data_IF_055836551002
#
_entry.id   IF_055836551002
#
_cell.length_a   1.000
_cell.length_b   1.000
_cell.length_c   1.000
_cell.angle_alpha   90.00
_cell.angle_beta   90.00
_cell.angle_gamma   90.00
#
_symmetry.space_group_name_H-M   'P 1'
#
loop_
_entity.id
_entity.type
_entity.pdbx_description
1 polymer ?
#
# COMPACT_ATOMS: atom_id res chain seq x y z
N UNK A 1 12.76 8.96 7.76
CA UNK A 1 11.36 9.24 8.79
C UNK A 1 10.19 7.86 8.39
N UNK A 2 9.42 7.65 9.08
CA UNK A 2 8.59 6.51 8.84
C UNK A 2 7.21 7.59 8.08
N UNK A 3 7.27 6.91 6.46
CA UNK A 3 5.86 7.85 5.63
C UNK A 3 4.67 6.79 5.66
N UNK A 4 3.93 7.17 6.01
CA UNK A 4 2.75 6.69 5.82
C UNK A 4 1.40 7.49 5.00
N UNK A 5 0.72 6.57 4.54
CA UNK A 5 -0.65 6.87 3.69
C UNK A 5 -2.22 6.40 4.02
N UNK A 6 -3.05 6.61 4.69
CA UNK A 6 -4.11 6.22 5.13
C UNK A 6 -4.62 5.38 3.56
N UNK A 7 -5.20 4.07 4.31
CA UNK A 7 -5.99 3.44 2.77
C UNK A 7 -7.23 2.84 3.39
N UNK A 8 -7.57 3.48 4.71
CA UNK A 8 -8.36 3.12 5.27
C UNK A 8 -9.07 1.81 5.92
N UNK A 9 -10.05 1.08 6.00
CA UNK A 9 -10.53 -0.26 6.30
C UNK A 9 -10.93 -0.77 4.94
N UNK A 10 -10.17 -2.39 4.96
CA UNK A 10 -11.07 -3.47 3.83
C UNK A 10 -10.40 -4.64 4.31
N UNK A 11 -10.43 -5.90 2.89
CA UNK A 11 -10.41 -6.91 3.30
C UNK A 11 -9.04 -7.25 3.69
N UNK A 12 -8.02 -6.53 3.41
CA UNK A 12 -6.58 -6.51 4.17
C UNK A 12 -6.61 -7.03 5.94
N UNK A 13 -7.26 -6.08 6.64
CA UNK A 13 -7.28 -6.41 7.49
C UNK A 13 -8.99 -7.05 8.23
N UNK A 14 -8.82 -8.34 8.35
CA UNK A 14 -10.15 -9.44 8.88
C UNK A 14 -10.86 -8.54 9.84
N UNK A 15 -9.98 -8.15 11.09
CA UNK A 15 -10.99 -7.39 12.03
C UNK A 15 -11.47 -5.81 11.43
N UNK A 16 -11.13 -5.60 10.05
CA UNK A 16 -11.79 -3.88 9.55
C UNK A 16 -11.48 -2.93 10.01
N UNK A 17 -10.07 -3.13 10.91
CA UNK A 17 -9.03 -1.64 11.29
C UNK A 17 -8.95 -0.66 9.93
N UNK A 18 -8.78 0.68 10.44
CA UNK A 18 -8.12 1.00 9.61
C UNK A 18 -6.63 1.28 9.51
N UNK A 19 -6.28 0.96 7.92
CA UNK A 19 -4.88 0.69 8.10
C UNK A 19 -4.21 1.92 7.39
N UNK A 20 -2.89 1.51 6.85
CA UNK A 20 -2.07 2.59 6.37
C UNK A 20 -0.95 1.85 5.81
N UNK A 21 -0.49 2.29 4.76
CA UNK A 21 0.26 1.58 3.64
C UNK A 21 1.92 2.41 3.89
N UNK A 22 2.73 2.02 3.37
CA UNK A 22 4.45 2.20 4.13
C UNK A 22 4.74 3.15 3.07
N UNK A 23 5.27 4.47 2.98
CA UNK A 23 5.47 4.92 1.33
C UNK A 23 7.23 5.09 1.10
N UNK A 24 7.85 5.17 2.33
CA UNK A 24 9.42 4.45 2.61
C UNK A 24 9.92 3.41 2.77
N UNK A 25 8.98 2.78 2.27
CA UNK A 25 9.38 0.93 2.22
C UNK A 25 8.91 0.02 0.70
N UNK A 26 9.68 0.26 -0.08
CA UNK A 26 9.47 -0.46 -1.09
C UNK A 26 10.17 -1.80 -1.61
N UNK A 27 9.08 -2.98 -1.29
CA UNK A 27 9.76 -4.08 -1.37
C UNK A 27 9.87 -4.58 -2.80
N UNK A 28 11.03 -5.23 -3.28
CA UNK A 28 10.99 -6.07 -4.91
C UNK A 28 10.53 -7.34 -4.01
N UNK A 29 9.89 -7.98 -4.80
CA UNK A 29 10.21 -9.94 -4.29
C UNK A 29 10.61 -9.84 -6.03
N UNK A 30 10.19 -11.47 -5.79
CA UNK A 30 9.99 -12.61 -7.10
C UNK A 30 8.38 -13.19 -7.36
N UNK A 31 8.24 -12.63 -8.70
CA UNK A 31 6.44 -12.60 -8.31
C UNK A 31 6.63 -14.30 -8.14
N UNK A 32 7.17 -15.40 -8.45
CA UNK A 32 7.15 -16.43 -8.61
C UNK A 32 7.31 -17.26 -6.99
N UNK A 33 8.06 -15.96 -5.93
CA UNK A 33 7.37 -16.39 -4.55
C UNK A 33 6.45 -15.90 -3.93
N UNK A 34 5.33 -15.02 -4.74
CA UNK A 34 3.80 -15.13 -4.17
C UNK A 34 3.67 -15.99 -3.97
N UNK A 35 2.94 -16.68 -2.82
CA UNK A 35 2.43 -17.86 -2.43
C UNK A 35 0.75 -17.92 -3.02
N UNK A 36 0.37 -16.53 -2.71
CA UNK A 36 -1.16 -16.42 -2.63
C UNK A 36 -1.49 -14.67 -2.57
N UNK A 37 -2.53 -14.43 -3.78
CA UNK A 37 -3.23 -12.75 -3.35
C UNK A 37 -4.13 -12.79 -2.10
N UNK A 38 -3.76 -11.79 -0.86
CA UNK A 38 -4.21 -11.91 0.13
C UNK A 38 -5.70 -10.92 0.02
N UNK A 39 -5.45 -9.43 -0.46
CA UNK A 39 -6.86 -9.00 -0.61
C UNK A 39 -6.39 -8.37 -2.05
N UNK A 40 -7.35 -7.40 -2.41
CA UNK A 40 -7.16 -6.38 -3.40
C UNK A 40 -7.70 -4.71 -2.74
N UNK A 41 -7.23 -4.10 -3.71
CA UNK A 41 -8.00 -2.59 -2.93
C UNK A 41 -8.71 -2.31 -4.64
N UNK A 42 -10.19 -1.50 -3.82
CA UNK A 42 -10.55 -0.99 -5.66
C UNK A 42 -9.00 0.34 -6.02
N UNK A 43 -9.77 0.27 -7.37
CA UNK A 43 -8.68 1.12 -8.15
C UNK A 43 -8.93 2.64 -7.45
N UNK A 44 -9.55 3.50 -6.58
CA UNK A 44 -9.62 4.47 -5.88
C UNK A 44 -8.12 4.62 -4.97
N UNK A 45 -8.93 3.45 -3.94
CA UNK A 45 -7.73 3.48 -2.98
C UNK A 45 -6.19 3.14 -3.22
N UNK A 46 -6.31 2.57 -4.46
CA UNK A 46 -4.68 1.57 -5.21
C UNK A 46 -4.22 3.55 -5.71
N UNK A 47 -4.88 3.77 -6.26
CA UNK A 47 -5.14 5.39 -7.23
C UNK A 47 -4.16 6.29 -6.10
N UNK A 48 -4.84 6.31 -5.06
CA UNK A 48 -4.29 7.19 -3.87
C UNK A 48 -2.84 7.18 -3.43
N UNK A 49 -2.48 5.95 -3.33
CA UNK A 49 -1.53 5.30 -2.85
C UNK A 49 -0.39 5.63 -4.12
N UNK A 50 -0.72 5.29 -4.82
CA UNK A 50 0.53 5.70 -6.38
C UNK A 50 0.77 7.51 -6.31
N UNK A 51 -0.58 8.13 -6.05
CA UNK A 51 0.01 9.60 -5.79
C UNK A 51 0.54 10.29 -4.88
N UNK A 52 0.48 9.82 -3.55
CA UNK A 52 1.37 9.73 -2.18
C UNK A 52 2.89 9.04 -2.69
N UNK A 53 3.16 8.02 -3.38
CA UNK A 53 4.03 7.65 -3.41
C UNK A 53 4.98 8.81 -4.45
N UNK A 54 4.13 8.95 -5.24
CA UNK A 54 4.90 9.61 -6.19
C UNK A 54 5.59 11.29 -5.54
N UNK A 55 4.48 11.74 -5.13
CA UNK A 55 4.67 13.31 -4.35
C UNK A 55 6.04 12.46 -3.10
N UNK A 56 6.08 11.66 -2.52
CA UNK A 56 7.23 11.13 -1.38
C UNK A 56 8.83 10.86 -2.04
N UNK A 57 8.45 10.31 -3.44
CA UNK A 57 9.82 10.45 -4.31
C UNK A 57 10.05 11.56 -5.24
N UNK A 58 9.34 12.21 -5.58
CA UNK A 58 9.68 13.19 -6.61
C UNK A 58 10.62 14.15 -6.20
N UNK A 59 11.34 14.57 -4.98
CA UNK A 59 12.42 15.23 -4.74
C UNK A 59 13.47 14.78 -3.89
N UNK A 60 13.62 13.02 -4.39
CA UNK A 60 14.34 12.73 -3.65
C UNK A 60 15.65 12.26 -4.34
#
# INVERSE_FOLDING_TARGET
>A
GRYWHDVGSGAWDRQGRPSEVRLDRLLVVDPDAVRREGATMDRGTFNGVVAALRAHWAGR
#
